data_IF_275097432004
#
_entry.id   IF_275097432004
#
_cell.length_a   1.000
_cell.length_b   1.000
_cell.length_c   1.000
_cell.angle_alpha   90.00
_cell.angle_beta   90.00
_cell.angle_gamma   90.00
#
_symmetry.space_group_name_H-M   'P 1'
#
loop_
_entity.id
_entity.type
_entity.pdbx_description
1 polymer ?
#
# COMPACT_ATOMS: atom_id res chain seq x y z
N UNK A 1 -45.94 6.47 -21.62
CA UNK A 1 -45.28 5.42 -20.80
C UNK A 1 -43.72 5.50 -21.02
N UNK A 2 -43.30 6.00 -19.53
CA UNK A 2 -41.41 6.25 -19.31
C UNK A 2 -41.26 4.68 -18.96
N UNK A 3 -40.76 4.23 -20.01
CA UNK A 3 -39.36 3.05 -19.48
C UNK A 3 -38.40 3.89 -18.78
N UNK A 4 -38.62 3.37 -17.13
CA UNK A 4 -37.43 3.21 -16.32
C UNK A 4 -36.13 2.66 -17.07
N UNK A 5 -34.81 3.31 -17.67
CA UNK A 5 -34.07 3.10 -17.92
C UNK A 5 -33.43 3.02 -16.46
N UNK A 6 -32.57 1.37 -16.22
CA UNK A 6 -32.09 0.76 -15.69
C UNK A 6 -30.77 1.06 -15.87
N UNK A 7 -30.48 2.00 -15.01
CA UNK A 7 -28.75 2.20 -15.04
C UNK A 7 -28.20 1.00 -14.64
N UNK A 8 -27.61 -0.25 -15.11
CA UNK A 8 -27.02 -0.61 -14.61
C UNK A 8 -25.62 -0.29 -13.54
N UNK A 9 -25.72 -0.04 -12.77
CA UNK A 9 -24.82 0.89 -11.95
C UNK A 9 -23.46 -0.16 -12.03
N UNK A 10 -22.46 0.03 -13.37
CA UNK A 10 -21.12 -0.26 -13.26
C UNK A 10 -20.21 -0.25 -11.54
N UNK A 11 -20.49 -1.29 -11.22
CA UNK A 11 -19.90 -1.01 -10.07
C UNK A 11 -18.28 -0.41 -9.58
N UNK A 12 -17.72 0.38 -8.78
CA UNK A 12 -16.54 0.67 -9.02
C UNK A 12 -15.09 0.15 -8.77
N UNK A 13 -14.42 -0.15 -9.90
CA UNK A 13 -13.41 -1.20 -9.48
C UNK A 13 -11.67 -0.22 -8.75
N UNK A 14 -11.93 -0.91 -7.76
CA UNK A 14 -11.78 -0.67 -6.49
C UNK A 14 -10.01 -1.58 -6.70
N UNK A 15 -9.11 -1.20 -6.30
CA UNK A 15 -7.74 -2.02 -5.94
C UNK A 15 -7.56 -1.59 -4.82
N UNK A 16 -6.53 -2.22 -4.25
CA UNK A 16 -5.33 -1.89 -2.99
C UNK A 16 -4.36 -2.72 -3.52
N UNK A 17 -2.77 -1.82 -3.19
CA UNK A 17 -1.68 -2.34 -3.55
C UNK A 17 -0.75 -2.16 -2.36
N UNK A 18 -0.62 -3.27 -1.96
CA UNK A 18 0.20 -3.55 -0.46
C UNK A 18 1.68 -2.82 -1.35
N UNK A 19 2.63 -1.92 -0.76
CA UNK A 19 3.60 -1.66 -1.15
C UNK A 19 5.05 -2.11 -0.13
N UNK A 20 6.07 -3.28 -1.06
CA UNK A 20 6.76 -3.40 0.05
C UNK A 20 6.82 -4.40 1.15
N UNK A 21 7.20 -4.96 2.39
CA UNK A 21 6.86 -5.28 3.36
C UNK A 21 6.06 -5.52 4.62
N UNK A 22 5.85 -4.35 4.92
CA UNK A 22 4.79 -3.86 5.56
C UNK A 22 3.19 -3.36 4.80
N UNK A 23 3.45 -3.04 3.36
CA UNK A 23 2.19 -2.88 2.47
C UNK A 23 1.71 -4.35 2.40
N UNK A 24 2.79 -5.62 1.68
CA UNK A 24 2.07 -6.65 1.11
C UNK A 24 1.67 -7.35 2.74
N UNK A 25 2.61 -7.24 4.42
CA UNK A 25 1.55 -7.51 5.39
C UNK A 25 -0.06 -7.28 5.80
N UNK A 26 -0.17 -6.17 5.36
CA UNK A 26 -1.27 -5.31 5.15
C UNK A 26 -2.52 -5.81 4.76
N UNK A 27 -2.15 -6.18 3.51
CA UNK A 27 -2.93 -6.97 2.57
C UNK A 27 -2.71 -8.50 2.48
N UNK A 28 -2.42 -8.76 3.17
CA UNK A 28 -2.15 -10.05 3.45
C UNK A 28 -3.44 -10.29 4.63
N UNK A 29 -3.16 -9.49 5.63
CA UNK A 29 -4.15 -9.19 6.87
C UNK A 29 -5.66 -9.09 6.27
N UNK A 30 -6.14 -7.96 5.43
CA UNK A 30 -7.11 -7.67 4.29
C UNK A 30 -7.70 -8.78 3.67
N UNK A 31 -6.91 -9.78 3.26
CA UNK A 31 -7.46 -11.17 2.49
C UNK A 31 -8.18 -11.80 3.33
N UNK A 32 -7.32 -11.84 4.51
CA UNK A 32 -7.43 -12.83 5.37
C UNK A 32 -9.05 -13.05 6.53
N UNK A 33 -9.09 -11.41 6.65
CA UNK A 33 -10.55 -10.80 7.13
C UNK A 33 -11.55 -10.32 6.00
N UNK A 34 -11.26 -11.37 5.22
CA UNK A 34 -12.13 -11.29 3.92
C UNK A 34 -13.08 -9.74 3.36
N UNK A 35 -12.11 -8.97 3.47
CA UNK A 35 -12.44 -7.29 2.94
C UNK A 35 -13.05 -7.90 1.23
N UNK A 36 -14.34 -7.04 1.01
CA UNK A 36 -14.74 -7.64 -0.22
C UNK A 36 -15.18 -6.52 -1.08
N UNK A 37 -15.46 -6.43 -2.44
CA UNK A 37 -15.73 -5.65 -3.47
C UNK A 37 -13.99 -4.88 -3.74
N UNK A 38 -12.98 -5.57 -3.44
CA UNK A 38 -11.57 -4.93 -3.91
C UNK A 38 -11.02 -6.02 -4.63
N UNK A 39 -10.15 -5.54 -5.38
CA UNK A 39 -8.68 -6.30 -5.98
C UNK A 39 -7.88 -6.23 -5.29
N UNK A 40 -6.65 -7.36 -4.53
CA UNK A 40 -5.75 -7.19 -3.55
C UNK A 40 -4.46 -7.41 -5.05
N UNK A 41 -3.72 -6.32 -4.75
CA UNK A 41 -2.09 -6.34 -5.45
C UNK A 41 -0.80 -6.58 -4.38
N UNK A 42 -0.15 -7.23 -4.23
CA UNK A 42 1.25 -7.21 -3.21
C UNK A 42 2.53 -7.06 -4.37
N UNK A 43 2.90 -5.53 -3.93
CA UNK A 43 4.00 -5.05 -5.04
C UNK A 43 5.57 -5.01 -3.73
N UNK A 44 6.63 -6.19 -4.01
CA UNK A 44 7.85 -6.29 -3.64
C UNK A 44 9.10 -6.06 -4.57
N UNK A 45 9.91 -5.75 -3.94
CA UNK A 45 11.29 -6.29 -4.80
C UNK A 45 11.81 -7.81 -3.86
N UNK A 46 11.47 -8.26 -2.94
CA UNK A 46 11.69 -9.15 -2.51
C UNK A 46 10.63 -10.63 -2.85
N UNK A 47 11.08 -10.86 -3.80
CA UNK A 47 10.70 -12.61 -4.51
C UNK A 47 9.88 -13.19 -3.11
N UNK A 48 11.00 -13.96 -2.64
CA UNK A 48 10.37 -14.69 -0.82
C UNK A 48 9.12 -14.60 0.06
N UNK A 49 9.34 -12.60 0.45
CA UNK A 49 8.08 -11.71 0.69
C UNK A 49 6.57 -12.07 -0.33
N UNK A 50 6.93 -12.30 -1.54
CA UNK A 50 6.24 -12.21 -2.48
C UNK A 50 5.38 -13.83 -2.58
N UNK A 51 6.27 -14.65 -2.49
CA UNK A 51 6.10 -16.09 -2.35
C UNK A 51 4.93 -16.38 -1.23
N UNK A 52 5.41 -16.11 -0.17
CA UNK A 52 4.89 -16.16 1.12
C UNK A 52 3.01 -15.60 0.95
N UNK A 53 2.86 -14.92 0.25
CA UNK A 53 1.98 -13.77 0.32
C UNK A 53 0.55 -14.57 -0.14
N UNK A 54 -0.38 -14.56 0.52
CA UNK A 54 -1.72 -14.95 0.84
C UNK A 54 -2.46 -14.11 -0.32
N UNK A 55 -2.38 -12.93 -0.99
CA UNK A 55 -2.60 -12.28 -2.27
C UNK A 55 -2.14 -13.04 -3.45
N UNK A 56 -3.58 -13.46 -4.58
CA UNK A 56 -3.60 -13.90 -5.22
C UNK A 56 -2.88 -13.45 -6.59
N UNK A 57 -2.51 -11.91 -6.18
CA UNK A 57 -1.57 -10.91 -7.62
C UNK A 57 -0.73 -10.49 -6.79
N UNK A 58 0.08 -10.90 -6.98
CA UNK A 58 1.74 -10.47 -6.92
C UNK A 58 2.62 -9.69 -7.96
N UNK A 59 2.86 -9.00 -7.91
CA UNK A 59 3.64 -7.84 -8.53
C UNK A 59 5.47 -8.04 -7.78
N UNK A 60 6.52 -8.27 -8.32
CA UNK A 60 7.68 -8.06 -8.60
C UNK A 60 8.63 -7.23 -9.20
N UNK A 61 9.03 -6.14 -8.22
CA UNK A 61 9.77 -5.13 -8.77
C UNK A 61 11.42 -5.02 -8.91
N UNK A 62 11.67 -4.55 -10.13
CA UNK A 62 13.22 -4.43 -10.26
C UNK A 62 13.71 -5.50 -10.09
N UNK A 63 12.87 -6.80 -10.74
CA UNK A 63 13.80 -7.87 -10.67
C UNK A 63 15.58 -7.77 -11.40
N UNK A 64 15.69 -6.85 -12.43
CA UNK A 64 16.73 -7.52 -13.58
C UNK A 64 17.88 -6.33 -12.09
N UNK A 65 17.19 -5.41 -11.04
CA UNK A 65 18.29 -4.71 -10.25
C UNK A 65 18.58 -5.25 -9.12
N UNK A 66 17.38 -5.67 -8.41
CA UNK A 66 17.17 -6.62 -7.02
C UNK A 66 17.32 -8.05 -6.96
N UNK A 67 17.58 -8.68 -8.30
CA UNK A 67 17.27 -9.80 -8.21
C UNK A 67 16.47 -11.00 -7.25
N UNK A 68 15.28 -10.14 -7.23
CA UNK A 68 14.23 -10.75 -5.86
C UNK A 68 15.31 -10.69 -4.10
N UNK A 69 16.01 -9.78 -4.06
CA UNK A 69 16.89 -9.61 -2.69
C UNK A 69 16.43 -8.46 -1.97
N UNK A 70 15.17 -8.33 -2.63
CA UNK A 70 14.75 -6.37 -1.69
C UNK A 70 15.87 -5.40 -2.19
N UNK A 71 15.17 -4.44 -1.95
CA UNK A 71 15.53 -2.99 -1.71
C UNK A 71 16.54 -2.61 -0.51
N UNK A 72 17.14 -3.55 0.14
CA UNK A 72 17.77 -3.33 1.49
C UNK A 72 17.57 -2.44 2.20
N UNK A 73 16.42 -2.19 2.67
CA UNK A 73 16.23 -0.23 3.46
C UNK A 73 16.34 0.58 2.93
N UNK A 74 16.94 0.63 1.03
CA UNK A 74 16.96 1.70 0.86
C UNK A 74 16.38 2.24 -0.50
N UNK A 75 15.65 3.45 0.14
CA UNK A 75 14.36 4.14 -0.44
C UNK A 75 14.73 4.10 -2.16
N UNK A 76 15.88 4.61 -2.59
CA UNK A 76 16.27 5.04 -3.99
C UNK A 76 16.33 3.85 -4.79
N UNK A 77 16.50 2.41 -4.37
CA UNK A 77 16.48 1.40 -5.18
C UNK A 77 15.07 0.92 -5.19
N UNK A 78 14.28 1.04 -4.37
CA UNK A 78 12.92 0.74 -4.15
C UNK A 78 12.01 1.98 -5.22
N UNK A 79 12.85 3.09 -5.75
CA UNK A 79 12.44 4.01 -6.48
C UNK A 79 12.72 3.53 -7.79
N UNK A 80 14.08 3.41 -8.23
CA UNK A 80 14.37 2.64 -9.21
C UNK A 80 13.62 1.43 -9.63
N UNK A 81 13.62 0.39 -8.67
CA UNK A 81 12.79 -0.75 -8.82
C UNK A 81 11.48 -0.49 -9.56
N UNK A 82 10.50 0.09 -8.77
CA UNK A 82 9.39 0.58 -9.68
C UNK A 82 9.09 1.56 -10.85
N UNK A 83 10.69 2.15 -11.27
CA UNK A 83 10.80 2.49 -12.51
C UNK A 83 11.49 1.93 -13.69
N UNK A 84 11.77 0.76 -13.20
CA UNK A 84 12.30 0.12 -14.25
C UNK A 84 10.66 -0.64 -14.75
N UNK A 85 9.82 -1.03 -13.93
CA UNK A 85 8.70 -2.10 -14.09
C UNK A 85 7.51 -0.83 -14.71
N UNK A 86 7.92 0.74 -14.85
CA UNK A 86 6.41 1.33 -14.79
C UNK A 86 5.70 0.65 -15.71
N UNK A 87 5.66 0.19 -17.08
CA UNK A 87 4.66 -0.84 -17.96
C UNK A 87 3.95 -1.36 -17.18
N UNK A 88 4.67 -2.74 -16.40
CA UNK A 88 4.00 -3.13 -15.28
C UNK A 88 3.21 -2.67 -14.92
N UNK A 89 3.34 -1.97 -13.99
CA UNK A 89 2.81 -1.02 -12.92
C UNK A 89 1.21 -0.68 -13.90
N UNK A 90 1.46 0.25 -15.05
CA UNK A 90 0.78 0.75 -15.37
C UNK A 90 -0.30 -0.10 -15.82
N UNK A 91 -0.08 -1.24 -16.10
CA UNK A 91 -0.67 -2.43 -16.66
C UNK A 91 -1.63 -2.85 -15.51
N UNK A 92 -1.28 -3.18 -14.92
CA UNK A 92 -1.80 -3.31 -13.04
C UNK A 92 -2.86 -2.18 -12.75
N UNK A 93 -2.61 -0.85 -13.32
CA UNK A 93 -3.58 -0.27 -13.00
C UNK A 93 -5.07 0.14 -13.69
N UNK A 94 -4.68 -0.25 -15.19
CA UNK A 94 -5.72 -0.35 -16.21
C UNK A 94 -7.14 -0.90 -15.72
N UNK A 95 -8.14 0.23 -16.23
CA UNK A 95 -9.47 -0.41 -15.91
C UNK A 95 -10.01 0.17 -14.58
N UNK A 96 -8.62 0.96 -13.73
CA UNK A 96 -8.91 0.86 -11.78
C UNK A 96 -9.70 2.37 -11.77
N UNK A 97 -10.54 2.64 -11.15
CA UNK A 97 -11.74 3.74 -10.67
C UNK A 97 -10.88 4.45 -9.74
N UNK A 98 -10.42 3.48 -8.59
CA UNK A 98 -9.87 4.01 -7.06
C UNK A 98 -8.69 3.28 -7.14
N UNK A 99 -7.73 3.97 -6.18
CA UNK A 99 -6.61 2.83 -5.68
C UNK A 99 -6.27 3.44 -4.50
N UNK A 100 -6.20 1.98 -3.78
CA UNK A 100 -5.12 2.69 -2.40
C UNK A 100 -4.01 1.44 -2.55
N UNK A 101 -3.04 3.06 -1.71
CA UNK A 101 -1.80 2.40 -1.62
C UNK A 101 -1.38 2.29 -0.34
N UNK A 102 -1.23 0.77 0.27
CA UNK A 102 -0.68 1.11 1.50
C UNK A 102 0.93 1.02 1.86
N UNK A 103 1.50 1.28 2.66
CA UNK A 103 2.80 0.53 2.49
C UNK A 103 3.47 1.16 4.31
N UNK A 104 4.40 0.60 4.74
CA UNK A 104 5.44 1.10 5.85
C UNK A 104 6.32 1.73 5.36
N UNK A 105 6.39 2.89 5.79
CA UNK A 105 7.44 3.98 5.28
C UNK A 105 8.30 3.90 6.19
N UNK A 106 9.92 4.21 5.81
CA UNK A 106 11.16 3.69 6.27
C UNK A 106 11.76 3.20 5.87
N UNK A 107 11.11 1.72 5.37
CA UNK A 107 11.65 0.68 4.56
C UNK A 107 12.26 1.53 3.49
N UNK A 108 13.02 0.36 2.25
CA UNK A 108 13.64 0.91 0.99
C UNK A 108 12.10 0.76 -0.09
N UNK A 109 11.73 -0.54 -0.41
CA UNK A 109 9.94 -0.67 -0.98
C UNK A 109 9.33 0.20 -1.34
N UNK A 110 8.90 0.14 0.42
CA UNK A 110 7.53 0.87 0.64
C UNK A 110 7.79 2.34 0.15
N UNK A 111 8.61 2.80 0.78
CA UNK A 111 9.08 4.58 0.94
C UNK A 111 9.24 4.81 -0.82
N UNK A 112 10.28 4.33 -1.30
CA UNK A 112 10.95 4.50 -2.80
C UNK A 112 9.70 4.14 -4.00
N UNK A 113 9.11 3.23 -3.50
CA UNK A 113 8.13 2.52 -5.01
C UNK A 113 6.71 3.34 -4.66
N UNK A 114 6.19 3.27 -3.43
CA UNK A 114 4.84 3.55 -3.45
C UNK A 114 4.42 5.44 -4.17
N UNK A 115 5.58 6.04 -3.94
CA UNK A 115 5.42 7.67 -4.91
C UNK A 115 5.59 7.45 -6.54
N UNK A 116 6.42 6.22 -7.13
CA UNK A 116 6.04 6.19 -8.37
C UNK A 116 5.32 5.55 -8.99
N UNK A 117 4.40 4.71 -7.78
CA UNK A 117 2.69 4.11 -8.30
C UNK A 117 2.12 5.11 -8.17
N UNK A 118 2.16 5.77 -7.21
CA UNK A 118 0.92 6.82 -6.79
C UNK A 118 0.96 8.00 -8.17
N UNK A 119 1.94 7.92 -8.59
CA UNK A 119 2.18 9.32 -9.83
C UNK A 119 1.83 8.23 -11.04
N UNK A 120 1.93 6.96 -11.29
CA UNK A 120 1.24 6.36 -12.44
C UNK A 120 0.15 6.19 -12.14
N UNK A 121 -1.11 6.42 -11.18
CA UNK A 121 -1.99 6.58 -10.88
C UNK A 121 -2.49 8.02 -11.04
N UNK A 122 -2.06 8.47 -10.76
CA UNK A 122 -2.33 10.00 -11.30
C UNK A 122 -2.25 10.24 -12.79
N UNK A 123 -1.15 10.30 -13.33
CA UNK A 123 -1.13 9.81 -15.00
C UNK A 123 -2.50 9.67 -15.79
N UNK A 124 -3.07 8.53 -14.80
CA UNK A 124 -4.50 7.42 -15.50
C UNK A 124 -5.88 8.07 -15.19
N UNK A 125 -5.48 9.26 -13.88
CA UNK A 125 -6.80 9.52 -13.30
C UNK A 125 -7.48 9.26 -12.56
N UNK A 126 -6.41 7.97 -11.90
CA UNK A 126 -7.21 7.16 -11.17
C UNK A 126 -7.19 7.85 -9.92
N UNK A 127 -8.50 7.54 -8.93
CA UNK A 127 -8.58 8.24 -7.18
C UNK A 127 -7.58 7.39 -6.85
N UNK A 128 -6.54 8.27 -6.23
CA UNK A 128 -5.56 7.43 -5.42
C UNK A 128 -5.50 8.15 -3.94
N UNK A 129 -5.93 6.89 -2.75
CA UNK A 129 -5.60 7.31 -1.58
C UNK A 129 -4.38 6.29 -0.87
N UNK A 130 -3.85 7.41 -0.56
CA UNK A 130 -2.87 6.10 0.38
C UNK A 130 -2.73 6.16 2.10
N UNK A 131 -2.72 4.82 2.23
CA UNK A 131 -2.88 4.49 3.62
C UNK A 131 -1.20 4.10 4.23
N UNK A 132 -0.54 5.28 5.17
CA UNK A 132 0.40 4.50 5.59
C UNK A 132 0.95 4.38 6.78
N UNK A 133 1.51 3.74 7.58
CA UNK A 133 2.39 3.92 8.64
C UNK A 133 3.58 4.64 8.70
N UNK A 134 3.68 5.58 10.10
CA UNK A 134 4.98 5.78 10.24
C UNK A 134 5.69 4.65 11.38
N UNK A 135 6.91 4.68 11.23
CA UNK A 135 7.63 3.61 11.59
C UNK A 135 7.85 4.07 13.46
N UNK A 136 7.97 2.99 14.23
CA UNK A 136 8.20 3.36 15.69
C UNK A 136 9.46 3.99 16.07
N UNK A 137 9.81 4.45 17.18
CA UNK A 137 11.00 4.96 17.33
C UNK A 137 11.91 4.01 17.28
N UNK A 138 11.77 3.24 18.30
CA UNK A 138 13.11 2.03 18.17
C UNK A 138 13.54 1.69 17.07
N UNK A 139 12.49 1.67 15.93
CA UNK A 139 13.02 1.19 14.52
C UNK A 139 14.47 1.80 14.01
N UNK A 140 14.43 3.46 14.57
CA UNK A 140 15.74 3.99 14.46
C UNK A 140 15.50 5.21 13.32
N UNK A 141 16.47 6.16 13.66
CA UNK A 141 15.52 7.79 13.60
C UNK A 141 16.25 7.20 11.66
N UNK A 142 17.01 6.51 11.30
CA UNK A 142 17.10 7.06 9.99
C UNK A 142 15.88 6.27 8.85
N UNK A 143 15.41 5.37 10.04
CA UNK A 143 14.50 4.94 9.39
C UNK A 143 13.24 5.98 9.51
N UNK A 144 13.11 6.71 10.22
CA UNK A 144 11.99 7.49 10.57
C UNK A 144 12.14 8.93 9.74
N UNK A 145 13.46 9.35 9.38
CA UNK A 145 14.06 9.89 8.34
C UNK A 145 13.47 9.84 7.17
N UNK A 146 13.63 8.54 6.74
CA UNK A 146 13.27 8.17 5.45
C UNK A 146 11.88 8.37 5.28
N UNK A 147 11.22 7.52 5.80
CA UNK A 147 9.49 7.83 6.21
C UNK A 147 9.52 8.96 6.17
N UNK A 148 9.63 10.34 7.42
CA UNK A 148 8.91 11.31 6.79
C UNK A 148 9.70 12.06 5.31
N UNK A 149 10.51 11.74 4.60
CA UNK A 149 10.95 11.99 2.89
C UNK A 149 9.81 11.73 2.77
N UNK A 150 9.31 10.25 2.84
CA UNK A 150 8.84 9.65 2.08
C UNK A 150 7.27 9.82 1.48
N UNK A 151 6.87 9.80 2.57
CA UNK A 151 5.16 10.75 3.64
C UNK A 151 5.52 11.95 2.85
N UNK A 152 6.02 12.80 3.21
CA UNK A 152 5.81 14.12 2.10
C UNK A 152 5.73 14.07 0.70
N UNK A 153 6.66 13.55 -0.21
CA UNK A 153 6.97 13.22 -1.54
C UNK A 153 5.33 12.30 -2.06
N UNK A 154 4.68 11.34 -1.61
CA UNK A 154 3.31 10.73 -1.23
C UNK A 154 2.56 11.70 -1.15
N UNK A 155 2.29 12.51 -0.54
CA UNK A 155 1.67 13.56 -0.06
C UNK A 155 0.97 14.09 -1.46
N UNK A 156 2.27 14.76 -2.28
CA UNK A 156 2.28 15.73 -3.49
C UNK A 156 1.28 14.90 -4.42
N UNK A 157 1.46 13.85 -4.30
CA UNK A 157 0.98 12.48 -5.52
C UNK A 157 -0.46 11.57 -5.11
N UNK A 158 -0.96 11.87 -4.07
CA UNK A 158 -2.00 11.47 -3.85
C UNK A 158 -3.29 12.29 -3.74
N UNK A 159 -4.12 11.87 -4.11
CA UNK A 159 -5.57 12.88 -3.69
C UNK A 159 -5.84 12.78 -2.25
N UNK A 160 -5.83 11.97 -1.49
CA UNK A 160 -5.58 12.02 0.34
C UNK A 160 -4.56 10.96 0.94
N UNK A 161 -4.18 11.13 1.82
CA UNK A 161 -3.26 10.81 2.18
C UNK A 161 -3.20 11.01 4.03
N UNK A 162 -3.15 9.13 4.41
CA UNK A 162 -3.59 8.85 5.72
C UNK A 162 -2.05 8.41 6.29
N UNK A 163 -1.96 9.16 7.16
CA UNK A 163 -0.79 8.85 8.39
C UNK A 163 -0.85 7.79 9.56
N UNK A 164 -0.63 7.04 9.65
CA UNK A 164 -0.93 6.33 11.03
C UNK A 164 0.67 5.61 11.87
N UNK A 165 0.92 6.58 12.83
CA UNK A 165 2.30 6.72 13.71
C UNK A 165 2.33 5.34 14.56
N UNK A 166 2.92 4.44 14.19
CA UNK A 166 2.69 3.35 15.07
C UNK A 166 3.14 3.50 16.44
N UNK A 167 3.70 5.42 16.57
CA UNK A 167 4.05 5.10 18.14
C UNK A 167 2.13 5.31 19.01
N UNK A 168 1.52 5.86 18.19
CA UNK A 168 0.87 6.12 18.49
C UNK A 168 -0.56 4.69 19.51
N UNK A 169 0.14 3.53 18.44
CA UNK A 169 -0.44 2.20 18.67
C UNK A 169 -0.24 1.74 19.93
N UNK A 170 1.14 2.14 20.09
CA UNK A 170 1.68 0.96 21.30
C UNK A 170 1.45 2.07 22.30
N UNK A 171 0.89 3.61 22.48
CA UNK A 171 0.42 4.26 23.64
C UNK A 171 -1.09 3.76 23.54
N UNK A 172 -1.75 3.56 22.67
CA UNK A 172 -3.38 2.72 22.90
C UNK A 172 -3.23 1.52 23.30
N UNK A 173 -2.08 0.33 23.28
CA UNK A 173 -2.13 -0.71 23.39
C UNK A 173 -1.15 -1.03 25.04
N UNK A 174 -0.63 -0.11 25.62
CA UNK A 174 0.07 -0.17 27.19
C UNK A 174 1.07 -0.74 26.70
N UNK A 175 1.96 -1.00 28.13
CA UNK A 175 3.65 -1.28 27.95
C UNK A 175 3.61 -2.54 27.91
N UNK A 176 2.89 -3.72 27.82
CA UNK A 176 3.48 -5.25 27.84
C UNK A 176 3.19 -5.64 26.34
N UNK A 177 3.17 -4.80 25.52
CA UNK A 177 2.87 -5.68 24.00
C UNK A 177 4.09 -5.99 23.48
N UNK A 178 3.92 -7.16 22.47
CA UNK A 178 5.59 -7.29 21.58
C UNK A 178 5.84 -6.87 20.35
N UNK A 179 6.09 -6.76 20.05
CA UNK A 179 6.30 -6.39 18.85
C UNK A 179 6.02 -7.01 17.87
N UNK A 180 5.30 -8.05 17.65
CA UNK A 180 4.32 -8.97 16.51
C UNK A 180 3.14 -8.54 17.06
N UNK A 181 2.40 -8.58 18.23
CA UNK A 181 1.38 -7.79 18.41
C UNK A 181 1.37 -6.36 18.16
N UNK A 182 2.18 -5.55 17.94
CA UNK A 182 2.35 -4.29 18.09
C UNK A 182 2.59 -3.63 16.22
N UNK A 183 2.43 -5.06 15.72
CA UNK A 183 2.85 -4.93 13.89
C UNK A 183 0.82 -5.43 13.79
N UNK A 184 1.03 -6.29 14.25
CA UNK A 184 -0.48 -6.78 13.96
C UNK A 184 -1.72 -5.23 14.06
N UNK A 185 -1.81 -5.26 15.33
CA UNK A 185 -2.13 -3.37 15.61
C UNK A 185 -2.53 -2.65 14.38
N UNK A 186 -1.24 -2.58 13.89
CA UNK A 186 -0.70 -1.39 12.69
C UNK A 186 -1.47 -2.23 11.07
N UNK A 187 -1.39 -3.12 10.82
CA UNK A 187 -2.09 -3.93 10.06
C UNK A 187 -3.92 -3.74 10.55
N UNK A 188 -4.61 -3.84 11.38
CA UNK A 188 -5.98 -3.93 11.86
C UNK A 188 -6.01 -2.36 11.49
N UNK A 189 -5.43 -1.45 11.86
CA UNK A 189 -5.92 -0.02 11.71
C UNK A 189 -5.96 0.59 10.10
N UNK A 190 -4.76 -0.47 9.53
CA UNK A 190 -4.69 0.33 7.88
C UNK A 190 -5.78 -0.44 7.10
N UNK A 191 -6.34 -1.96 7.85
CA UNK A 191 -7.79 -2.06 6.87
C UNK A 191 -8.69 -1.69 8.10
N UNK A 192 -9.01 -0.80 8.81
CA UNK A 192 -10.15 -0.42 9.43
C UNK A 192 -10.19 1.01 8.63
N UNK A 193 -9.34 1.79 7.99
CA UNK A 193 -8.98 2.50 7.40
C UNK A 193 -9.59 2.46 6.17
N UNK A 194 -8.92 1.45 5.19
CA UNK A 194 -9.44 1.13 3.67
C UNK A 194 -10.84 0.39 3.84
N UNK A 195 -11.23 -0.29 4.70
CA UNK A 195 -12.64 -0.76 4.69
C UNK A 195 -13.46 0.08 4.96
N UNK A 196 -13.21 1.48 5.74
CA UNK A 196 -13.78 2.57 6.17
C UNK A 196 -14.67 3.38 4.97
N UNK A 197 -13.30 3.60 4.44
CA UNK A 197 -13.43 4.64 2.81
C UNK A 197 -14.32 3.65 1.73
N UNK A 198 -13.84 2.45 1.36
CA UNK A 198 -14.34 1.31 0.69
C UNK A 198 -15.87 1.15 0.46
N UNK A 199 -16.52 0.96 1.90
CA UNK A 199 -17.48 0.66 1.75
C UNK A 199 -17.91 2.20 1.53
N UNK A 200 -18.00 3.08 1.79
CA UNK A 200 -18.85 4.33 1.60
C UNK A 200 -18.59 4.38 0.22
N UNK A 201 -17.89 4.00 -0.96
CA UNK A 201 -18.00 4.11 -2.17
C UNK A 201 -19.02 2.86 -3.25
N UNK A 202 -19.09 1.89 -2.18
CA UNK A 202 -19.98 0.55 -2.91
C UNK A 202 -20.65 0.50 -2.33
N UNK A 203 -21.18 1.36 -1.64
CA UNK A 203 -22.77 1.49 -0.91
C UNK A 203 -23.29 2.47 -1.90
#
# INVERSE_FOLDING_TARGET
MFELMEVSGQQAVIKVIGVGGGGGNAVDHMVSASLEGVEFIAANTDAQALHRSGVSKVMQLGEGLTRGLGAGANPEVGRQAASEDRDKIAAALDGTDMVFLTAGMGGGTGTGAAPVIAQLAREKGILTVAVVTRPFGFEGKKRIEAADQGIKELGELVDSLIVIPNERIMEVMGGNVTLLEAFGKANEVLFNAVQGISELITR
#
